data_IF_074135813899
#
_entry.id   IF_074135813899
#
_cell.length_a   1.000
_cell.length_b   1.000
_cell.length_c   1.000
_cell.angle_alpha   90.00
_cell.angle_beta   90.00
_cell.angle_gamma   90.00
#
_symmetry.space_group_name_H-M   'P 1'
#
loop_
_entity.id
_entity.type
_entity.pdbx_description
1 polymer ?
#
# COMPACT_ATOMS: atom_id res chain seq x y z
N UNK A 1 49.33 -75.03 45.72
CA UNK A 1 50.26 -74.90 46.92
C UNK A 1 50.97 -73.59 46.78
N UNK A 2 51.95 -73.19 47.35
CA UNK A 2 52.87 -71.80 47.59
C UNK A 2 53.34 -71.30 46.15
N UNK A 3 53.13 -70.37 46.20
CA UNK A 3 54.38 -69.59 46.37
C UNK A 3 54.47 -68.34 46.73
N UNK A 4 55.90 -67.87 47.08
CA UNK A 4 56.07 -66.39 47.66
C UNK A 4 56.77 -65.30 46.49
N UNK A 5 56.99 -64.10 46.64
CA UNK A 5 57.08 -63.01 47.75
C UNK A 5 57.46 -62.06 46.59
N UNK A 6 57.89 -60.46 47.05
CA UNK A 6 57.51 -59.70 48.08
C UNK A 6 57.10 -58.35 47.50
N UNK A 7 56.91 -57.36 48.60
CA UNK A 7 56.79 -55.75 48.75
C UNK A 7 57.46 -55.37 47.86
N UNK A 8 57.47 -53.90 47.13
CA UNK A 8 57.71 -52.69 47.41
C UNK A 8 57.19 -51.43 47.47
N UNK A 9 57.37 -50.17 48.33
CA UNK A 9 56.69 -49.39 48.45
C UNK A 9 56.46 -47.86 46.97
N UNK A 10 55.87 -47.31 47.20
CA UNK A 10 55.25 -46.03 46.41
C UNK A 10 56.22 -44.71 46.68
N UNK A 11 56.09 -44.22 45.52
CA UNK A 11 55.81 -42.64 46.61
C UNK A 11 54.88 -42.20 45.41
N UNK A 12 54.33 -40.78 46.20
CA UNK A 12 53.75 -39.71 45.26
C UNK A 12 52.63 -39.55 44.54
N UNK A 13 51.39 -39.14 45.37
CA UNK A 13 50.29 -38.24 44.46
C UNK A 13 50.70 -37.36 44.00
N UNK A 14 49.96 -37.10 42.71
CA UNK A 14 50.30 -35.91 42.15
C UNK A 14 48.44 -35.57 41.69
N UNK A 15 48.10 -34.71 41.93
CA UNK A 15 46.45 -33.99 41.85
C UNK A 15 46.56 -33.44 40.13
N UNK A 16 45.18 -34.31 39.98
CA UNK A 16 45.02 -33.31 38.29
C UNK A 16 44.80 -32.29 38.97
N UNK A 17 45.25 -31.26 37.83
CA UNK A 17 44.63 -29.43 37.98
C UNK A 17 42.95 -29.70 36.88
N UNK A 18 42.12 -28.54 37.43
CA UNK A 18 40.92 -28.54 37.32
C UNK A 18 41.21 -27.96 36.11
N UNK A 19 40.42 -28.55 34.86
CA UNK A 19 39.68 -27.85 33.84
C UNK A 19 38.91 -26.18 34.02
N UNK A 20 39.06 -25.09 33.96
CA UNK A 20 38.86 -23.90 33.91
C UNK A 20 38.13 -24.24 32.29
N UNK A 21 37.09 -24.04 32.50
CA UNK A 21 36.14 -24.45 31.29
C UNK A 21 35.81 -22.41 30.97
N UNK A 22 36.12 -22.05 29.77
CA UNK A 22 35.93 -20.49 29.81
C UNK A 22 34.86 -20.75 28.75
N UNK A 23 33.40 -20.55 29.33
CA UNK A 23 32.37 -20.33 29.00
C UNK A 23 31.85 -19.04 28.65
N UNK A 24 32.20 -18.54 27.19
CA UNK A 24 32.04 -17.14 26.12
C UNK A 24 30.86 -16.89 25.94
N UNK A 25 30.14 -15.95 27.55
CA UNK A 25 28.65 -15.82 27.02
C UNK A 25 29.56 -14.46 25.85
N UNK A 26 28.61 -14.69 24.57
CA UNK A 26 28.30 -13.93 23.31
C UNK A 26 27.20 -13.08 24.25
N UNK A 27 27.28 -11.65 24.73
CA UNK A 27 26.66 -10.77 24.95
C UNK A 27 26.04 -10.04 23.53
N UNK A 28 25.18 -9.98 23.17
CA UNK A 28 24.47 -9.69 22.03
C UNK A 28 24.38 -8.08 22.37
N UNK A 29 25.17 -7.37 22.28
CA UNK A 29 25.36 -6.31 22.19
C UNK A 29 24.53 -5.18 21.17
N UNK A 30 22.84 -5.08 21.09
CA UNK A 30 22.25 -4.17 20.53
C UNK A 30 22.87 -2.75 20.61
N UNK A 31 23.30 -2.83 19.95
CA UNK A 31 24.18 -1.12 19.67
C UNK A 31 22.96 -0.39 18.92
N UNK A 32 22.65 0.68 20.15
CA UNK A 32 21.29 1.41 19.87
C UNK A 32 21.87 2.01 17.98
N UNK A 33 20.93 1.88 16.85
CA UNK A 33 20.72 2.22 15.86
C UNK A 33 21.14 4.00 15.83
N UNK A 34 22.16 4.13 15.34
CA UNK A 34 22.68 5.47 15.44
C UNK A 34 21.68 6.71 15.10
N UNK A 35 21.67 7.68 15.23
CA UNK A 35 20.14 8.98 15.36
C UNK A 35 20.41 9.16 13.56
N UNK A 36 19.86 8.50 12.69
CA UNK A 36 19.52 8.18 10.93
C UNK A 36 19.27 9.59 10.83
N UNK A 37 19.54 10.01 9.77
CA UNK A 37 18.48 11.03 8.69
C UNK A 37 18.21 10.63 7.78
N UNK A 38 16.50 11.36 7.77
CA UNK A 38 15.53 10.44 6.64
C UNK A 38 15.13 11.96 5.52
N UNK A 39 15.42 11.79 4.45
CA UNK A 39 14.80 13.08 4.22
C UNK A 39 13.86 12.57 3.25
N UNK A 40 12.71 13.35 3.25
CA UNK A 40 11.45 12.76 2.61
C UNK A 40 11.44 13.80 1.34
N UNK A 41 11.19 13.54 -0.13
CA UNK A 41 11.08 14.23 -0.81
C UNK A 41 9.62 13.67 -1.52
N UNK A 42 8.70 15.03 -1.06
CA UNK A 42 7.12 15.19 -1.81
C UNK A 42 7.29 15.94 -3.16
N UNK A 43 6.28 14.92 -3.78
CA UNK A 43 5.96 15.70 -5.31
C UNK A 43 5.50 16.44 -5.11
N UNK A 44 4.19 17.00 -4.27
CA UNK A 44 3.62 18.21 -3.69
C UNK A 44 3.07 18.34 -2.16
N UNK A 45 2.75 19.53 -1.55
CA UNK A 45 1.77 19.08 -0.27
C UNK A 45 0.60 18.76 -0.66
N UNK A 46 0.51 17.54 -0.29
CA UNK A 46 -0.89 16.87 -1.01
C UNK A 46 -1.27 16.77 0.43
N UNK A 47 -2.64 17.12 0.49
CA UNK A 47 -3.05 17.88 1.92
C UNK A 47 -3.74 15.87 2.35
N UNK A 48 -4.27 15.49 1.71
CA UNK A 48 -4.66 13.64 1.90
C UNK A 48 -3.42 12.78 2.42
N UNK A 49 -2.18 12.89 1.83
CA UNK A 49 -1.25 12.67 1.98
C UNK A 49 -0.92 12.68 4.12
N UNK A 50 -1.23 14.06 4.70
CA UNK A 50 -0.56 13.92 5.75
C UNK A 50 -0.83 13.18 6.85
N UNK A 51 -1.63 11.98 6.64
CA UNK A 51 -1.65 10.72 7.94
C UNK A 51 -0.57 9.96 7.76
N UNK A 52 0.27 9.48 6.98
CA UNK A 52 1.22 8.80 6.23
C UNK A 52 2.56 9.42 6.31
N UNK A 53 2.59 10.80 6.28
CA UNK A 53 3.91 11.40 6.84
C UNK A 53 4.07 11.43 8.78
N UNK A 54 2.38 12.02 8.81
CA UNK A 54 3.04 11.84 10.47
C UNK A 54 2.77 10.36 10.83
N UNK A 55 2.07 9.62 10.31
CA UNK A 55 2.44 7.89 10.81
C UNK A 55 4.02 7.62 10.46
N UNK A 56 4.79 8.30 9.40
CA UNK A 56 6.25 8.24 8.99
C UNK A 56 6.68 8.22 10.22
N UNK A 57 6.80 9.93 10.44
CA UNK A 57 7.22 10.76 11.58
C UNK A 57 7.32 9.93 12.81
N UNK A 58 5.64 9.39 13.47
CA UNK A 58 5.72 8.71 14.73
C UNK A 58 6.49 7.10 14.97
N UNK A 59 6.35 6.69 13.31
CA UNK A 59 7.60 5.26 13.38
C UNK A 59 8.87 5.34 13.45
N UNK A 60 9.40 6.39 13.48
CA UNK A 60 10.68 6.65 13.23
C UNK A 60 11.26 7.76 14.94
N UNK A 61 10.97 7.12 15.83
CA UNK A 61 11.60 7.71 16.87
C UNK A 61 13.06 7.92 16.75
N UNK A 62 13.75 8.98 17.04
CA UNK A 62 15.09 9.13 17.64
C UNK A 62 15.99 9.11 16.16
N UNK A 63 15.04 9.30 15.07
CA UNK A 63 15.73 9.56 13.65
C UNK A 63 15.03 11.00 13.19
N UNK A 64 15.71 11.70 12.32
CA UNK A 64 15.81 13.44 12.15
C UNK A 64 14.92 13.31 10.70
N UNK A 65 13.59 13.30 10.64
CA UNK A 65 12.88 13.21 9.36
C UNK A 65 12.62 14.65 8.47
N UNK A 66 13.15 15.12 8.15
CA UNK A 66 13.59 16.52 7.25
C UNK A 66 12.57 15.87 5.53
N UNK A 67 11.50 17.11 5.56
CA UNK A 67 10.88 16.95 4.11
C UNK A 67 10.99 18.40 3.00
N UNK A 68 10.66 17.81 2.05
CA UNK A 68 11.57 18.39 0.91
C UNK A 68 10.20 18.25 0.02
N UNK A 69 9.63 19.51 -0.29
CA UNK A 69 8.52 19.37 -1.11
C UNK A 69 9.31 20.25 -2.78
N UNK A 70 8.61 19.27 -4.06
CA UNK A 70 8.61 19.64 -4.87
C UNK A 70 8.06 20.78 -5.85
N UNK A 71 6.51 20.99 -4.87
CA UNK A 71 5.60 21.60 -5.70
C UNK A 71 5.29 21.61 -7.37
N UNK A 72 5.46 20.54 -7.38
CA UNK A 72 4.87 20.21 -9.26
C UNK A 72 6.17 19.98 -10.21
N UNK A 73 7.50 20.64 -9.64
CA UNK A 73 8.74 21.83 -10.48
C UNK A 73 9.48 20.60 -10.44
N UNK A 74 10.09 19.82 -11.90
CA UNK A 74 11.23 18.95 -11.97
C UNK A 74 12.37 19.83 -11.44
N UNK A 75 12.63 20.95 -11.39
CA UNK A 75 14.06 21.63 -11.87
C UNK A 75 13.95 21.22 -10.00
N UNK A 76 13.35 22.19 -9.30
CA UNK A 76 13.16 21.89 -7.48
C UNK A 76 14.25 20.54 -7.26
N UNK A 77 13.23 19.46 -7.51
CA UNK A 77 14.47 18.67 -7.76
C UNK A 77 15.68 18.07 -7.55
N UNK A 78 16.69 19.04 -9.15
CA UNK A 78 17.62 18.69 -8.55
C UNK A 78 18.27 19.28 -7.77
N UNK A 79 18.18 20.72 -7.60
CA UNK A 79 18.49 21.54 -5.97
C UNK A 79 18.10 20.61 -5.27
N UNK A 80 17.21 20.11 -4.72
CA UNK A 80 17.20 19.09 -3.20
C UNK A 80 18.38 17.87 -3.48
N UNK A 81 17.97 17.13 -4.45
CA UNK A 81 19.12 16.51 -4.48
C UNK A 81 20.79 16.75 -4.30
N UNK A 82 21.24 17.64 -4.70
CA UNK A 82 22.47 18.21 -5.09
C UNK A 82 22.78 18.50 -3.35
N UNK A 83 21.47 19.08 -2.59
CA UNK A 83 21.51 19.02 -1.09
C UNK A 83 22.12 17.85 -0.25
N UNK A 84 21.33 17.01 -0.91
CA UNK A 84 21.56 15.40 -0.54
C UNK A 84 22.80 14.64 -0.93
N UNK A 85 23.23 14.99 -2.15
CA UNK A 85 24.22 13.87 -3.02
C UNK A 85 25.25 13.34 -1.75
N UNK A 86 25.98 14.32 -0.84
CA UNK A 86 26.88 14.27 -0.02
C UNK A 86 26.38 13.82 1.16
N UNK A 87 25.74 13.47 1.83
CA UNK A 87 25.20 13.16 2.81
C UNK A 87 24.88 11.95 3.33
N UNK A 88 24.75 11.17 4.73
CA UNK A 88 24.37 9.77 4.72
C UNK A 88 23.20 9.78 5.20
N UNK A 89 22.10 9.95 3.99
CA UNK A 89 20.12 9.55 4.38
C UNK A 89 19.53 8.82 3.88
N UNK A 90 18.86 8.46 4.74
CA UNK A 90 17.90 7.59 4.30
C UNK A 90 16.89 8.39 2.47
N UNK A 91 16.84 8.16 1.58
CA UNK A 91 16.08 9.09 0.89
C UNK A 91 14.60 8.33 0.71
N UNK A 92 13.09 8.91 1.52
CA UNK A 92 11.96 8.48 1.08
C UNK A 92 11.16 9.38 0.23
N UNK A 93 10.51 8.85 -0.98
CA UNK A 93 9.47 9.56 -1.79
C UNK A 93 8.42 9.63 -1.48
N UNK A 94 7.37 10.76 -1.57
CA UNK A 94 6.43 10.73 -1.73
C UNK A 94 5.62 11.20 -2.89
N UNK A 95 4.80 10.52 -3.71
CA UNK A 95 4.25 10.84 -5.14
C UNK A 95 5.08 10.45 -6.42
N UNK A 96 4.52 10.21 -7.42
CA UNK A 96 4.86 9.81 -8.71
C UNK A 96 6.35 10.72 -9.36
N UNK A 97 6.13 12.41 -9.16
CA UNK A 97 7.30 13.25 -10.01
C UNK A 97 8.96 13.18 -8.84
N UNK A 98 8.48 12.46 -7.32
CA UNK A 98 9.44 12.59 -6.35
C UNK A 98 10.09 11.19 -6.68
N UNK A 99 9.97 10.12 -6.87
CA UNK A 99 9.85 9.07 -7.74
C UNK A 99 10.71 8.95 -8.60
N UNK A 100 9.62 9.20 -9.52
CA UNK A 100 10.43 9.49 -11.04
C UNK A 100 11.67 10.16 -11.46
N UNK A 101 11.96 11.35 -10.53
CA UNK A 101 13.11 12.06 -10.62
C UNK A 101 14.61 11.89 -9.84
N UNK A 102 14.55 11.18 -8.57
CA UNK A 102 15.63 10.03 -8.11
C UNK A 102 15.61 9.02 -8.82
N UNK A 103 14.56 8.37 -9.90
CA UNK A 103 15.37 7.34 -10.36
C UNK A 103 15.65 7.75 -11.95
N UNK A 104 15.06 8.65 -12.31
CA UNK A 104 16.13 9.57 -13.70
C UNK A 104 17.74 10.18 -13.17
N UNK A 105 17.51 10.88 -11.80
CA UNK A 105 19.20 11.21 -11.76
C UNK A 105 19.77 10.97 -10.39
N UNK A 106 19.54 9.78 -9.84
CA UNK A 106 20.25 9.40 -9.00
C UNK A 106 19.70 7.86 -9.21
N UNK A 107 19.98 6.54 -10.28
CA UNK A 107 19.67 5.67 -10.43
C UNK A 107 19.98 4.47 -9.24
N UNK A 108 21.64 4.67 -8.81
CA UNK A 108 22.14 4.13 -7.65
C UNK A 108 21.70 4.64 -6.25
N UNK A 109 21.13 5.39 -5.99
CA UNK A 109 20.51 6.05 -4.94
C UNK A 109 19.42 4.93 -4.67
N UNK A 110 19.17 4.46 -3.02
CA UNK A 110 18.38 3.51 -2.40
C UNK A 110 17.30 4.45 -1.87
N UNK A 111 16.43 3.94 -2.35
CA UNK A 111 14.60 4.69 -1.98
C UNK A 111 13.90 3.84 -1.46
N UNK A 112 12.54 4.98 -0.52
CA UNK A 112 12.08 3.82 0.15
C UNK A 112 10.66 4.53 -0.42
N UNK A 113 9.60 4.54 -1.51
CA UNK A 113 8.67 4.86 -2.35
C UNK A 113 7.45 4.74 -1.08
N UNK A 114 5.89 5.99 -1.35
CA UNK A 114 4.74 5.54 -0.80
C UNK A 114 4.20 6.68 -1.61
N UNK A 115 2.94 6.51 -1.97
CA UNK A 115 1.96 7.46 -2.72
C UNK A 115 1.92 7.41 -3.99
N UNK A 116 2.62 6.32 -4.60
CA UNK A 116 3.03 5.95 -6.44
C UNK A 116 1.84 5.30 -6.91
N UNK A 117 1.62 6.10 -7.89
CA UNK A 117 0.05 5.15 -8.58
C UNK A 117 0.32 4.38 -9.33
N UNK A 118 1.20 4.44 -10.08
CA UNK A 118 2.06 3.65 -11.04
C UNK A 118 3.81 3.31 -10.99
N UNK A 119 3.72 2.48 -10.07
CA UNK A 119 5.31 2.13 -9.62
C UNK A 119 6.08 1.31 -10.19
N UNK A 120 5.19 0.66 -11.65
CA UNK A 120 6.39 -0.03 -12.12
C UNK A 120 6.37 0.70 -13.27
N UNK A 121 5.59 1.82 -13.68
CA UNK A 121 5.73 2.77 -15.07
C UNK A 121 6.99 3.88 -14.00
N UNK A 122 7.01 3.66 -13.41
CA UNK A 122 8.50 4.42 -12.55
C UNK A 122 9.70 3.93 -12.27
N UNK A 123 9.96 2.61 -13.12
CA UNK A 123 10.70 1.48 -12.67
C UNK A 123 11.18 1.16 -11.14
N UNK A 124 10.52 1.20 -10.10
CA UNK A 124 10.37 0.76 -9.21
C UNK A 124 10.34 -0.55 -8.62
N UNK A 125 9.58 -1.38 -9.21
CA UNK A 125 9.13 -2.62 -9.11
C UNK A 125 10.23 -3.90 -9.29
N UNK A 126 11.06 -3.78 -10.29
CA UNK A 126 12.17 -4.09 -10.65
C UNK A 126 13.73 -3.97 -10.05
N UNK A 127 13.61 -2.86 -9.56
CA UNK A 127 15.13 -2.36 -8.70
C UNK A 127 15.40 -2.93 -7.61
N UNK A 128 16.24 -2.99 -7.36
CA UNK A 128 16.70 -4.05 -5.75
C UNK A 128 17.40 -2.10 -5.32
N UNK A 129 17.63 -1.13 -6.05
CA UNK A 129 17.79 0.00 -5.48
C UNK A 129 15.97 0.79 -5.03
N UNK A 130 14.97 0.08 -4.68
CA UNK A 130 14.02 0.68 -4.31
C UNK A 130 13.16 0.24 -3.30
N UNK A 131 12.11 0.38 -2.68
CA UNK A 131 11.54 -0.73 -2.09
C UNK A 131 10.23 0.30 -1.72
N UNK A 132 9.30 -0.58 -0.96
CA UNK A 132 8.20 0.62 -0.45
C UNK A 132 7.22 -0.17 -0.13
N UNK A 133 5.57 0.62 -0.16
CA UNK A 133 4.63 0.38 0.11
C UNK A 133 3.67 1.02 -1.43
N UNK A 134 2.85 0.08 -1.77
CA UNK A 134 2.16 0.02 -2.77
C UNK A 134 0.88 1.30 -2.37
N UNK A 135 0.49 2.28 -3.26
CA UNK A 135 -0.16 3.07 -3.45
C UNK A 135 -1.89 2.24 -4.07
N UNK A 136 -2.22 1.28 -3.39
CA UNK A 136 -3.15 0.01 -4.21
C UNK A 136 -3.61 -0.77 -2.94
N UNK A 137 -4.81 -1.10 -3.26
CA UNK A 137 -5.54 -2.33 -2.63
C UNK A 137 -5.70 -3.34 -3.75
N UNK A 138 -4.94 -5.09 -3.69
CA UNK A 138 -4.99 -5.98 -4.48
C UNK A 138 -6.83 -5.66 -5.08
N UNK A 139 -7.11 -6.32 -6.15
CA UNK A 139 -8.12 -5.89 -6.40
C UNK A 139 -9.18 -6.48 -6.17
N UNK A 140 -9.01 -7.82 -6.15
CA UNK A 140 -9.20 -9.24 -5.37
C UNK A 140 -9.58 -9.06 -4.16
N UNK A 141 -9.27 -8.14 -3.00
CA UNK A 141 -9.47 -7.73 -1.64
C UNK A 141 -10.37 -6.87 -1.84
N UNK A 142 -10.48 -5.95 -3.16
CA UNK A 142 -11.40 -4.79 -2.98
C UNK A 142 -12.74 -5.33 -3.72
N UNK A 143 -12.79 -5.91 -4.48
CA UNK A 143 -13.78 -6.90 -5.16
C UNK A 143 -14.69 -7.63 -3.54
N UNK A 144 -13.74 -8.41 -3.16
CA UNK A 144 -14.23 -9.43 -1.45
C UNK A 144 -15.21 -8.03 -0.72
N UNK A 145 -14.08 -6.51 -0.80
CA UNK A 145 -14.72 -5.80 0.39
C UNK A 145 -16.29 -5.55 -0.35
N UNK A 146 -16.63 -5.01 -1.12
CA UNK A 146 -17.82 -4.63 -2.17
C UNK A 146 -18.64 -5.97 -1.87
N UNK A 147 -18.35 -7.10 -2.11
CA UNK A 147 -18.91 -8.15 -1.98
C UNK A 147 -19.42 -8.64 -0.60
N UNK A 148 -18.86 -8.18 0.46
CA UNK A 148 -19.22 -8.58 1.73
C UNK A 148 -20.28 -7.04 2.38
N UNK A 149 -20.43 -6.08 1.41
CA UNK A 149 -21.11 -4.76 2.06
C UNK A 149 -22.39 -5.32 1.01
N UNK A 150 -22.26 -5.61 0.01
CA UNK A 150 -23.63 -5.50 -0.84
C UNK A 150 -23.99 -6.94 -1.47
N UNK A 151 -23.90 -8.54 -0.19
CA UNK A 151 -23.81 -9.77 -1.25
C UNK A 151 -24.99 -10.24 -1.52
N UNK A 152 -25.73 -8.91 -2.71
CA UNK A 152 -27.01 -9.51 -3.73
C UNK A 152 -26.44 -8.88 -4.83
N UNK A 153 -25.38 -8.01 -4.87
CA UNK A 153 -24.27 -7.67 -6.59
C UNK A 153 -23.83 -9.02 -7.06
N UNK A 154 -24.11 -9.57 -8.12
CA UNK A 154 -23.50 -10.36 -9.14
C UNK A 154 -22.88 -9.82 -10.12
N UNK A 155 -23.30 -8.63 -10.69
CA UNK A 155 -22.68 -8.30 -11.98
C UNK A 155 -22.44 -7.00 -11.26
N UNK A 156 -21.25 -6.61 -11.20
CA UNK A 156 -20.68 -5.41 -11.17
C UNK A 156 -20.36 -4.61 -12.58
N UNK A 157 -20.87 -3.73 -12.69
CA UNK A 157 -20.74 -2.85 -14.12
C UNK A 157 -19.32 -2.49 -13.99
N UNK A 158 -18.60 -1.66 -15.08
CA UNK A 158 -17.54 -0.60 -14.96
C UNK A 158 -17.53 -0.11 -16.44
N UNK A 159 -17.22 0.89 -16.52
CA UNK A 159 -16.69 2.00 -17.52
C UNK A 159 -15.17 2.32 -17.17
N UNK A 160 -14.83 2.50 -18.07
CA UNK A 160 -13.56 3.07 -18.26
C UNK A 160 -12.37 3.67 -19.35
N UNK A 161 -11.38 4.25 -19.24
CA UNK A 161 -10.66 5.55 -20.24
C UNK A 161 -10.19 4.33 -20.76
N UNK A 162 -8.70 4.76 -21.78
CA UNK A 162 -8.58 4.20 -22.72
C UNK A 162 -6.50 3.99 -22.13
N UNK A 163 -6.39 4.27 -20.26
CA UNK A 163 -5.16 4.81 -19.71
C UNK A 163 -4.73 2.38 -19.72
N UNK A 164 -3.77 2.44 -20.00
CA UNK A 164 -3.18 0.90 -19.95
C UNK A 164 -2.96 0.58 -18.54
N UNK A 165 -2.39 1.67 -17.53
CA UNK A 165 -3.10 1.47 -15.99
C UNK A 165 -4.60 0.71 -15.40
N UNK A 166 -5.54 1.55 -15.87
CA UNK A 166 -6.90 1.32 -15.57
C UNK A 166 -7.39 0.30 -16.63
N UNK A 167 -7.13 -0.27 -17.83
CA UNK A 167 -7.32 -1.06 -18.84
C UNK A 167 -6.96 -2.65 -18.22
N UNK A 168 -5.41 -2.43 -17.90
CA UNK A 168 -5.09 -3.72 -17.09
C UNK A 168 -5.61 -4.13 -15.66
N UNK A 169 -5.81 -2.96 -14.68
CA UNK A 169 -6.85 -2.67 -13.68
C UNK A 169 -7.75 -3.82 -13.77
N UNK A 170 -8.87 -3.16 -14.94
CA UNK A 170 -10.43 -4.03 -15.20
C UNK A 170 -9.80 -5.22 -15.88
N UNK A 171 -8.96 -5.34 -16.36
CA UNK A 171 -8.78 -6.87 -16.56
C UNK A 171 -8.35 -7.64 -15.80
N UNK A 172 -7.65 -7.47 -15.04
CA UNK A 172 -7.42 -8.16 -13.57
C UNK A 172 -8.87 -8.57 -13.31
N UNK A 173 -9.48 -7.25 -12.61
CA UNK A 173 -10.70 -7.51 -11.97
C UNK A 173 -11.53 -8.47 -12.79
N UNK A 174 -11.74 -8.75 -13.80
CA UNK A 174 -12.40 -9.53 -14.46
C UNK A 174 -12.33 -10.99 -14.28
N UNK A 175 -10.55 -11.42 -14.29
CA UNK A 175 -9.77 -12.36 -13.79
C UNK A 175 -10.69 -12.81 -12.96
N UNK A 176 -10.65 -12.02 -11.45
CA UNK A 176 -10.30 -12.45 -10.21
C UNK A 176 -11.99 -12.37 -9.82
N UNK A 177 -12.79 -12.13 -10.39
CA UNK A 177 -14.09 -11.53 -9.86
C UNK A 177 -14.68 -13.14 -9.56
N UNK A 178 -14.57 -13.65 -10.29
CA UNK A 178 -15.28 -15.36 -9.81
C UNK A 178 -14.83 -16.33 -9.02
N UNK A 179 -13.67 -15.84 -8.47
CA UNK A 179 -13.08 -16.04 -7.05
C UNK A 179 -13.60 -15.55 -5.90
N UNK A 180 -14.46 -14.30 -5.67
CA UNK A 180 -15.18 -13.75 -5.17
C UNK A 180 -17.11 -13.75 -5.57
N UNK A 181 -17.35 -14.84 -6.18
CA UNK A 181 -18.92 -14.94 -6.83
C UNK A 181 -18.92 -13.87 -7.52
N UNK A 182 -18.70 -13.08 -8.30
CA UNK A 182 -19.06 -12.05 -8.64
C UNK A 182 -18.62 -11.95 -10.45
N UNK A 183 -19.17 -11.41 -11.28
CA UNK A 183 -18.60 -10.80 -12.66
C UNK A 183 -18.72 -9.56 -12.89
N UNK A 184 -17.56 -8.97 -13.71
CA UNK A 184 -17.33 -7.60 -13.96
C UNK A 184 -17.23 -7.14 -15.44
N UNK A 185 -18.11 -6.64 -16.05
CA UNK A 185 -18.63 -6.10 -17.38
C UNK A 185 -18.23 -4.62 -17.63
N UNK A 186 -17.56 -5.01 -18.22
CA UNK A 186 -16.28 -3.48 -19.07
C UNK A 186 -17.34 -2.75 -19.86
N UNK A 187 -16.93 -1.30 -20.03
CA UNK A 187 -17.75 -0.64 -20.95
C UNK A 187 -16.68 0.29 -21.71
N UNK A 188 -15.72 -0.12 -22.77
CA UNK A 188 -14.08 1.14 -22.73
C UNK A 188 -14.62 2.34 -23.35
N UNK A 189 -14.34 3.29 -22.86
CA UNK A 189 -14.52 4.61 -23.78
C UNK A 189 -13.53 5.43 -24.07
N UNK A 190 -13.44 6.16 -24.61
CA UNK A 190 -12.21 6.69 -25.10
C UNK A 190 -12.44 8.50 -24.94
N UNK A 191 -13.51 8.99 -24.71
CA UNK A 191 -13.32 10.16 -24.13
C UNK A 191 -14.73 10.67 -23.47
N UNK A 192 -15.13 11.54 -22.00
CA UNK A 192 -16.32 11.88 -21.56
C UNK A 192 -17.58 11.53 -22.01
N UNK A 193 -17.78 11.97 -23.54
CA UNK A 193 -19.01 12.31 -24.29
C UNK A 193 -19.61 10.50 -24.46
N UNK A 194 -18.83 9.96 -23.95
CA UNK A 194 -19.10 8.41 -24.37
C UNK A 194 -19.65 7.51 -23.07
N UNK A 195 -19.33 8.25 -22.14
CA UNK A 195 -19.71 7.65 -20.50
C UNK A 195 -21.52 7.81 -20.62
N UNK A 196 -22.13 8.09 -21.01
CA UNK A 196 -23.44 8.58 -20.95
C UNK A 196 -23.96 7.44 -21.80
N UNK A 197 -24.24 7.52 -23.04
CA UNK A 197 -24.17 5.81 -23.38
C UNK A 197 -23.73 4.38 -22.93
N UNK A 198 -22.46 4.49 -22.41
CA UNK A 198 -21.82 3.39 -22.15
C UNK A 198 -22.44 2.81 -20.76
N UNK A 199 -23.33 4.11 -19.51
CA UNK A 199 -23.85 3.90 -18.31
C UNK A 199 -25.00 3.10 -18.87
N UNK A 200 -26.35 3.96 -19.64
CA UNK A 200 -27.13 3.29 -20.35
C UNK A 200 -27.20 1.89 -20.54
N UNK A 201 -25.77 1.43 -21.43
CA UNK A 201 -26.20 0.29 -21.87
C UNK A 201 -25.51 -1.17 -20.38
N UNK A 202 -25.54 -0.25 -19.21
CA UNK A 202 -25.28 -1.07 -18.40
C UNK A 202 -26.23 -1.07 -17.30
N UNK A 203 -27.47 -0.25 -17.03
CA UNK A 203 -28.13 0.02 -16.57
C UNK A 203 -29.44 -0.70 -17.16
N UNK A 204 -29.39 -1.22 -18.66
CA UNK A 204 -30.72 -2.16 -19.16
C UNK A 204 -30.09 -3.14 -20.56
N UNK A 205 -30.83 -3.94 -20.14
CA UNK A 205 -30.59 -5.11 -21.25
C UNK A 205 -30.50 -6.66 -20.38
N UNK A 206 -29.61 -7.83 -20.79
CA UNK A 206 -29.16 -8.72 -20.75
C UNK A 206 -27.79 -8.69 -19.75
N UNK A 207 -27.23 -7.64 -19.85
CA UNK A 207 -25.89 -7.28 -18.97
C UNK A 207 -25.96 -6.52 -17.76
N UNK A 208 -27.45 -6.24 -17.50
CA UNK A 208 -27.79 -5.30 -17.13
C UNK A 208 -26.98 -5.35 -15.43
N UNK A 209 -26.12 -4.30 -14.89
CA UNK A 209 -25.73 -4.59 -13.55
C UNK A 209 -26.17 -4.68 -12.27
N UNK A 210 -25.80 -4.76 -11.32
CA UNK A 210 -25.99 -5.09 -10.29
C UNK A 210 -25.64 -3.51 -9.13
N UNK A 211 -24.65 -3.11 -9.36
CA UNK A 211 -23.81 -2.10 -9.43
C UNK A 211 -22.84 -1.54 -10.63
N UNK A 212 -22.73 -0.01 -9.70
CA UNK A 212 -21.46 0.48 -10.85
C UNK A 212 -19.96 0.67 -9.63
N UNK A 213 -19.21 -0.20 -10.45
CA UNK A 213 -17.39 0.31 -10.19
C UNK A 213 -16.95 1.26 -10.72
N UNK A 214 -16.21 2.48 -9.89
CA UNK A 214 -15.38 3.59 -10.06
C UNK A 214 -14.22 3.62 -10.36
N UNK A 215 -13.02 2.66 -10.65
CA UNK A 215 -11.86 2.85 -10.73
C UNK A 215 -11.11 4.42 -10.06
N UNK A 216 -10.09 3.97 -10.12
CA UNK A 216 -8.72 5.22 -9.79
C UNK A 216 -8.48 5.63 -11.46
N UNK A 217 -9.63 6.04 -12.18
CA UNK A 217 -9.90 6.71 -13.89
C UNK A 217 -10.15 7.90 -13.92
N UNK A 218 -8.79 8.83 -13.98
CA UNK A 218 -8.86 10.12 -14.83
C UNK A 218 -10.29 10.68 -15.33
N UNK A 219 -10.26 10.56 -16.36
CA UNK A 219 -10.79 10.46 -17.23
C UNK A 219 -12.86 10.60 -16.40
N UNK A 220 -12.64 9.61 -15.32
CA UNK A 220 -14.40 8.93 -14.66
C UNK A 220 -14.48 10.55 -13.28
N UNK A 221 -13.02 10.92 -12.93
CA UNK A 221 -13.02 11.53 -11.82
C UNK A 221 -13.02 13.32 -12.45
N UNK A 222 -13.73 13.71 -13.23
CA UNK A 222 -14.14 14.91 -14.10
C UNK A 222 -15.86 15.14 -13.13
N UNK A 223 -15.48 16.78 -12.39
CA UNK A 223 -16.85 16.73 -11.57
C UNK A 223 -17.87 16.40 -12.05
N UNK A 224 -18.09 17.02 -13.53
CA UNK A 224 -19.50 16.61 -14.37
C UNK A 224 -19.73 15.11 -14.80
N UNK A 225 -18.71 14.43 -14.55
CA UNK A 225 -18.56 12.97 -15.24
C UNK A 225 -18.82 11.98 -13.55
N UNK A 226 -18.17 12.43 -12.29
CA UNK A 226 -18.64 12.07 -11.46
C UNK A 226 -20.09 12.10 -11.01
N UNK A 227 -20.59 13.35 -10.98
CA UNK A 227 -21.71 13.35 -10.47
C UNK A 227 -23.02 13.02 -11.73
N UNK A 228 -22.88 12.76 -12.64
CA UNK A 228 -23.55 11.82 -13.45
C UNK A 228 -23.81 10.55 -13.51
N UNK A 229 -22.72 10.28 -13.03
CA UNK A 229 -22.39 8.69 -12.69
C UNK A 229 -23.32 8.06 -11.29
N UNK A 230 -22.69 9.32 -10.20
CA UNK A 230 -23.60 9.08 -9.13
C UNK A 230 -24.97 9.45 -8.67
N UNK A 231 -25.75 10.21 -9.96
CA UNK A 231 -26.71 10.20 -9.62
C UNK A 231 -27.73 9.63 -10.63
N UNK A 232 -26.86 9.04 -12.06
CA UNK A 232 -28.07 8.49 -12.80
C UNK A 232 -28.25 6.88 -12.69
N UNK A 233 -26.74 6.43 -11.54
CA UNK A 233 -27.17 4.75 -10.86
C UNK A 233 -28.11 5.29 -9.99
N UNK A 234 -28.27 5.97 -8.84
CA UNK A 234 -28.86 6.51 -7.93
C UNK A 234 -30.29 6.44 -8.10
N UNK A 235 -30.81 7.12 -9.16
CA UNK A 235 -32.13 7.06 -10.38
C UNK A 235 -32.40 5.85 -10.30
N UNK A 236 -31.63 5.01 -11.31
CA UNK A 236 -31.59 3.46 -11.66
C UNK A 236 -32.02 2.35 -10.69
N UNK A 237 -31.59 3.01 -9.02
CA UNK A 237 -31.76 2.20 -8.00
C UNK A 237 -30.22 1.28 -7.96
N UNK A 238 -29.54 1.60 -8.25
CA UNK A 238 -28.08 0.93 -8.59
C UNK A 238 -27.07 1.11 -7.27
N UNK A 239 -26.13 0.79 -6.33
CA UNK A 239 -25.41 1.62 -5.87
C UNK A 239 -23.99 1.90 -6.74
N UNK A 240 -23.16 2.86 -6.02
CA UNK A 240 -21.36 3.07 -6.96
C UNK A 240 -20.72 2.16 -5.34
N UNK A 241 -19.87 1.91 -6.03
CA UNK A 241 -18.67 0.90 -5.34
C UNK A 241 -17.56 2.04 -5.92
N UNK A 242 -16.28 2.07 -5.42
CA UNK A 242 -15.88 3.40 -5.15
C UNK A 242 -14.16 2.34 -4.90
N UNK A 243 -13.21 3.34 -5.25
CA UNK A 243 -12.04 3.17 -4.79
C UNK A 243 -11.45 4.10 -3.52
N UNK A 244 -12.51 5.17 -3.37
CA UNK A 244 -11.54 6.45 -2.39
C UNK A 244 -13.13 6.95 -1.49
N UNK A 245 -12.75 7.54 -0.48
CA UNK A 245 -13.87 7.62 0.57
C UNK A 245 -14.29 9.02 0.02
N UNK A 246 -13.87 9.61 -1.05
CA UNK A 246 -14.13 11.18 -1.16
C UNK A 246 -15.92 10.67 -2.38
N UNK A 247 -15.77 9.72 -2.67
CA UNK A 247 -16.72 9.26 -3.70
C UNK A 247 -18.29 9.11 -2.88
N UNK A 248 -17.91 8.84 -1.19
CA UNK A 248 -18.37 7.98 -0.46
C UNK A 248 -19.05 8.97 0.16
N UNK A 249 -18.34 9.86 0.51
CA UNK A 249 -19.15 11.08 0.81
C UNK A 249 -19.87 12.39 -0.14
N UNK A 250 -19.86 11.94 -1.49
CA UNK A 250 -20.41 12.02 -3.01
C UNK A 250 -21.54 11.84 -3.12
N UNK A 251 -22.05 10.66 -2.51
CA UNK A 251 -23.11 9.40 -2.67
C UNK A 251 -22.58 8.05 -3.56
N UNK A 252 -21.70 7.51 -3.51
CA UNK A 252 -21.24 6.62 -3.58
C UNK A 252 -21.60 5.46 -1.99
N UNK A 253 -22.12 4.22 -2.23
CA UNK A 253 -22.53 2.98 -1.19
C UNK A 253 -21.32 2.67 -0.70
N UNK A 254 -20.16 2.87 -1.15
CA UNK A 254 -18.92 2.08 -0.19
C UNK A 254 -17.68 2.15 -0.84
N UNK A 255 -16.75 2.25 -0.41
CA UNK A 255 -15.23 2.55 -0.90
C UNK A 255 -14.34 1.09 -0.19
N UNK A 256 -13.26 1.05 -0.96
CA UNK A 256 -12.43 0.06 -0.01
C UNK A 256 -11.03 0.40 -0.99
N UNK A 257 -10.06 1.25 -0.40
CA UNK A 257 -8.84 1.74 -0.90
C UNK A 257 -7.69 1.61 0.39
N UNK A 258 -6.46 2.23 -0.13
CA UNK A 258 -5.21 1.70 0.38
C UNK A 258 -5.77 2.78 2.03
N UNK A 259 -5.47 2.53 3.08
CA UNK A 259 -5.36 2.91 4.27
C UNK A 259 -3.87 3.85 4.44
N UNK A 260 -4.19 5.23 4.30
CA UNK A 260 -3.24 6.19 3.74
C UNK A 260 -2.24 5.98 5.33
N UNK A 261 -2.60 6.03 6.29
CA UNK A 261 -1.89 5.98 7.69
C UNK A 261 -1.25 4.62 7.57
N UNK A 262 -1.77 3.87 7.31
CA UNK A 262 -0.71 2.37 7.03
C UNK A 262 0.28 2.63 6.15
N UNK A 263 0.12 3.45 5.51
CA UNK A 263 1.27 3.59 4.24
C UNK A 263 2.59 4.16 5.07
N UNK A 264 2.38 5.18 6.14
CA UNK A 264 3.05 5.88 6.88
C UNK A 264 3.65 4.89 7.57
N UNK A 265 2.86 4.27 8.73
CA UNK A 265 3.33 3.06 9.64
C UNK A 265 4.14 2.04 8.76
N UNK A 266 3.76 1.19 7.83
CA UNK A 266 4.34 0.44 7.00
C UNK A 266 6.49 0.79 6.43
N UNK A 267 5.98 2.03 6.03
CA UNK A 267 7.47 2.56 5.88
C UNK A 267 8.07 3.14 6.67
N UNK A 268 7.47 3.82 7.63
CA UNK A 268 8.95 3.99 8.90
C UNK A 268 8.81 2.16 9.60
N UNK A 269 8.24 1.36 9.44
CA UNK A 269 8.45 -0.29 10.19
C UNK A 269 9.68 -1.01 8.60
N UNK A 270 9.37 -0.87 7.54
CA UNK A 270 10.72 -0.93 6.26
C UNK A 270 11.80 -0.23 6.59
N UNK A 271 11.63 0.88 6.64
CA UNK A 271 13.03 2.08 7.44
C UNK A 271 13.93 1.79 8.32
N UNK A 272 13.34 1.41 9.09
CA UNK A 272 13.64 0.74 10.47
C UNK A 272 14.63 -0.56 10.57
N UNK A 273 13.87 -1.86 9.82
CA UNK A 273 14.25 -3.07 9.50
C UNK A 273 15.86 -2.57 8.59
N UNK A 274 15.31 -1.50 7.64
CA UNK A 274 16.75 -1.27 6.52
C UNK A 274 17.84 -1.07 7.29
N UNK A 275 17.71 0.52 8.19
CA UNK A 275 18.57 0.91 9.39
C UNK A 275 19.23 -0.07 10.22
N UNK A 276 18.60 -0.98 10.30
CA UNK A 276 18.66 -2.29 11.59
C UNK A 276 19.68 -3.41 10.17
N UNK A 277 19.88 -3.30 9.27
CA UNK A 277 20.35 -3.99 9.00
C UNK A 277 19.85 -5.21 7.97
N UNK A 278 18.95 -5.30 8.14
CA UNK A 278 17.83 -6.44 7.38
C UNK A 278 17.93 -6.08 5.92
N UNK A 279 18.42 -7.25 5.35
CA UNK A 279 18.61 -7.17 3.55
C UNK A 279 17.29 -7.76 2.98
N UNK A 280 16.40 -8.28 3.54
CA UNK A 280 15.78 -8.85 3.28
C UNK A 280 14.24 -7.19 3.01
N UNK A 281 14.36 -6.49 3.41
CA UNK A 281 13.79 -5.54 3.22
C UNK A 281 14.17 -4.75 2.47
N UNK A 282 15.13 -4.59 1.50
CA UNK A 282 15.35 -4.00 0.04
C UNK A 282 14.86 -4.98 -0.97
N UNK A 283 14.93 -4.13 -1.94
CA UNK A 283 13.33 -4.80 -2.87
C UNK A 283 12.29 -5.24 -2.38
N UNK A 284 11.83 -4.58 -1.25
CA UNK A 284 10.23 -5.36 -0.61
C UNK A 284 9.14 -4.51 -1.35
N UNK A 285 8.16 -5.15 -1.43
CA UNK A 285 6.95 -3.77 -1.88
C UNK A 285 6.07 -4.73 -0.60
N UNK A 286 5.48 -3.37 0.25
CA UNK A 286 4.78 -3.66 0.88
C UNK A 286 3.50 -3.42 0.45
N UNK A 287 2.14 -4.41 1.05
CA UNK A 287 0.61 -3.92 0.61
C UNK A 287 0.12 -3.18 1.58
N UNK A 288 -0.36 -2.02 1.60
CA UNK A 288 -1.23 -1.48 2.86
C UNK A 288 -2.61 -1.77 3.31
N UNK A 289 -2.79 -1.81 4.41
CA UNK A 289 -4.14 -1.73 5.21
C UNK A 289 -5.04 -1.50 3.98
N UNK A 290 -6.56 -1.47 4.28
CA UNK A 290 -7.51 -1.43 3.66
C UNK A 290 -8.35 -0.22 4.29
N UNK A 291 -8.72 0.93 3.87
CA UNK A 291 -10.07 1.74 4.66
C UNK A 291 -11.03 1.44 3.83
N UNK A 292 -12.56 0.51 4.88
CA UNK A 292 -13.58 0.41 4.26
C UNK A 292 -14.59 1.31 4.78
N UNK A 293 -15.19 2.18 3.93
CA UNK A 293 -15.82 3.37 3.84
C UNK A 293 -17.40 3.24 3.59
N UNK A 294 -18.40 3.23 4.32
CA UNK A 294 -19.66 2.86 3.72
C UNK A 294 -20.56 3.63 4.31
N UNK A 295 -21.67 4.32 3.27
CA UNK A 295 -22.49 5.39 3.24
C UNK A 295 -23.90 4.43 3.79
N UNK A 296 -24.48 4.68 4.67
CA UNK A 296 -25.50 4.29 5.35
C UNK A 296 -26.47 4.59 4.84
N UNK A 297 -26.56 6.18 4.66
CA UNK A 297 -27.75 7.00 4.13
C UNK A 297 -27.96 6.78 2.66
N UNK A 298 -26.90 6.06 1.80
CA UNK A 298 -27.27 5.78 0.87
C UNK A 298 -27.77 4.23 0.55
N UNK A 299 -27.42 3.26 1.04
CA UNK A 299 -27.52 2.32 1.73
C UNK A 299 -28.87 1.80 2.06
N UNK A 300 -29.61 2.68 3.13
CA UNK A 300 -31.25 3.22 3.61
C UNK A 300 -31.89 3.43 2.40
N UNK A 301 -31.83 4.59 1.36
CA UNK A 301 -31.97 4.94 0.31
C UNK A 301 -32.62 3.99 -0.72
N UNK A 302 -31.14 3.14 -0.74
CA UNK A 302 -31.38 1.81 -1.75
C UNK A 302 -32.02 0.87 -1.31
N UNK A 303 -32.41 0.89 -0.06
CA UNK A 303 -32.70 -0.60 0.69
C UNK A 303 -31.79 -1.86 0.75
N UNK A 304 -30.69 -1.39 0.66
CA UNK A 304 -29.49 -2.08 0.77
C UNK A 304 -29.15 -2.59 2.44
N UNK A 305 -29.73 -3.46 2.73
CA UNK A 305 -29.42 -4.00 4.06
C UNK A 305 -27.88 -4.54 3.98
N UNK A 306 -26.79 -3.55 4.83
CA UNK A 306 -25.57 -4.13 5.03
C UNK A 306 -25.88 -4.94 6.28
N UNK A 307 -24.74 -6.13 5.66
CA UNK A 307 -24.47 -7.35 7.03
C UNK A 307 -23.64 -6.56 8.11
N UNK A 308 -23.50 -7.25 9.17
CA UNK A 308 -23.03 -6.92 10.50
C UNK A 308 -21.42 -7.42 10.33
N UNK A 309 -21.23 -8.10 9.98
CA UNK A 309 -19.43 -7.64 9.50
C UNK A 309 -19.38 -7.06 9.01
N UNK A 310 -19.60 -6.50 7.45
CA UNK A 310 -19.19 -5.25 7.04
C UNK A 310 -19.14 -4.01 7.50
N UNK A 311 -20.22 -3.78 8.46
CA UNK A 311 -20.04 -3.00 9.54
C UNK A 311 -19.13 -2.68 10.53
N UNK A 312 -18.96 -4.30 11.26
CA UNK A 312 -17.53 -4.30 11.90
C UNK A 312 -16.21 -4.30 11.09
N UNK A 313 -16.13 -4.80 10.23
CA UNK A 313 -15.15 -4.15 9.24
C UNK A 313 -14.52 -2.55 8.94
N UNK A 314 -15.45 -2.49 8.42
CA UNK A 314 -15.67 -0.79 8.05
C UNK A 314 -14.94 0.24 9.23
N UNK A 315 -13.71 1.01 8.45
CA UNK A 315 -13.05 1.78 8.80
C UNK A 315 -13.91 2.80 9.50
N UNK A 316 -14.78 3.25 8.80
CA UNK A 316 -16.25 4.54 8.83
C UNK A 316 -17.21 4.37 8.04
N UNK A 317 -18.27 4.26 9.01
CA UNK A 317 -19.65 4.81 8.38
C UNK A 317 -20.38 6.45 8.24
N UNK A 318 -20.98 6.04 7.41
CA UNK A 318 -21.99 7.72 7.08
C UNK A 318 -23.04 7.70 7.26
#
# INVERSE_FOLDING_TARGET
MNNRLPHHRSPSMAAPRPWAGAALALLLSSSPIAAAEVAVLKSSDVAAWRPALEALRRGLPGHTVTEYDLRGDRNEAARVLGVLKARPVLLVTFGPLAAEVVRESAPDTFLVFCMVQDAAKAGLLDSVNASGVAFSTPIKNQLAAFRMVYPRAVRIGVIHGPEDSVVKLVQEAQKVAGVVRLSVIARPVTAERDVPPALRSLLKGAEAMDALWVPPDPMLLSEATRRFLLEETLKAGKPVLSFSPALVSEGALVSNGPDVASIGEQAAELISRILGGDRTARGSLLVPKAELVINKKVADKLKIEIPADALKAATRVY
#
